data_IF_286671671694
#
_entry.id   IF_286671671694
#
_cell.length_a   1.000
_cell.length_b   1.000
_cell.length_c   1.000
_cell.angle_alpha   90.00
_cell.angle_beta   90.00
_cell.angle_gamma   90.00
#
_symmetry.space_group_name_H-M   'P 1'
#
loop_
_entity.id
_entity.type
_entity.pdbx_description
1 polymer ?
#
# COMPACT_ATOMS: atom_id res chain seq x y z
N UNK A 1 13.17 -6.66 -33.34
CA UNK A 1 12.77 -5.91 -32.35
C UNK A 1 11.66 -5.78 -31.96
N UNK A 2 10.87 -6.40 -31.11
CA UNK A 2 9.82 -5.71 -30.86
C UNK A 2 9.47 -4.40 -30.23
N UNK A 3 8.43 -3.46 -31.14
CA UNK A 3 8.25 -2.35 -30.53
C UNK A 3 7.28 -2.13 -30.39
N UNK A 4 6.85 -1.21 -29.31
CA UNK A 4 5.24 -1.14 -28.90
C UNK A 4 5.25 0.39 -28.17
N UNK A 5 4.63 0.84 -28.05
CA UNK A 5 3.98 2.02 -28.16
C UNK A 5 3.59 2.57 -26.68
N UNK A 6 4.10 3.58 -26.20
CA UNK A 6 3.57 3.96 -24.84
C UNK A 6 2.44 4.38 -25.11
N UNK A 7 1.13 4.15 -24.00
CA UNK A 7 0.28 4.65 -23.92
C UNK A 7 0.26 6.14 -23.18
N UNK A 8 1.03 6.43 -22.80
CA UNK A 8 1.07 7.54 -22.26
C UNK A 8 1.60 9.08 -22.98
N UNK A 9 2.68 8.84 -23.35
CA UNK A 9 3.13 9.80 -24.39
C UNK A 9 3.13 9.59 -26.20
N UNK A 10 2.60 7.79 -25.96
CA UNK A 10 2.73 7.88 -27.88
C UNK A 10 3.96 7.45 -27.93
N UNK A 11 5.12 7.36 -27.79
CA UNK A 11 6.65 7.43 -28.22
C UNK A 11 6.38 5.91 -28.80
N UNK A 12 7.23 5.38 -29.64
CA UNK A 12 7.06 4.04 -29.93
C UNK A 12 9.15 3.47 -29.69
N UNK A 13 8.87 3.00 -28.60
CA UNK A 13 10.08 2.28 -28.04
C UNK A 13 10.26 0.89 -28.41
N UNK A 14 11.40 0.07 -28.00
CA UNK A 14 11.22 -1.37 -27.78
C UNK A 14 10.63 -1.77 -26.62
N UNK A 15 9.90 -3.03 -26.49
CA UNK A 15 8.96 -3.62 -25.73
C UNK A 15 9.62 -3.81 -24.40
N UNK A 16 11.10 -4.48 -24.30
CA UNK A 16 11.80 -4.11 -23.04
C UNK A 16 11.76 -2.66 -22.46
N UNK A 17 11.57 -1.60 -23.10
CA UNK A 17 11.87 -0.30 -22.66
C UNK A 17 10.60 0.00 -22.17
N UNK A 18 9.36 -0.24 -22.78
CA UNK A 18 7.86 0.16 -22.53
C UNK A 18 7.78 0.12 -21.41
N UNK A 19 8.14 -0.60 -20.35
CA UNK A 19 7.70 -1.05 -18.83
C UNK A 19 8.70 0.50 -18.24
N UNK A 20 9.93 0.18 -18.11
CA UNK A 20 9.92 1.43 -17.41
C UNK A 20 9.66 2.50 -17.81
N UNK A 21 9.71 3.11 -19.31
CA UNK A 21 9.14 4.38 -19.78
C UNK A 21 7.79 4.86 -19.39
N UNK A 22 7.06 3.58 -18.99
CA UNK A 22 5.70 4.04 -18.83
C UNK A 22 5.57 3.97 -17.26
N UNK A 23 6.25 3.53 -16.09
CA UNK A 23 6.81 3.95 -15.15
C UNK A 23 7.31 5.37 -14.71
N UNK A 24 7.76 6.19 -15.74
CA UNK A 24 8.63 7.27 -15.33
C UNK A 24 7.51 8.42 -15.78
N UNK A 25 6.22 8.27 -16.82
CA UNK A 25 5.55 9.21 -16.66
C UNK A 25 4.60 9.45 -15.16
N UNK A 26 5.12 8.59 -14.43
CA UNK A 26 4.64 7.97 -13.06
C UNK A 26 5.40 9.06 -12.19
N UNK A 27 7.05 9.40 -12.12
CA UNK A 27 7.93 9.62 -11.59
C UNK A 27 7.96 11.56 -11.05
N UNK A 28 7.70 11.54 -9.74
CA UNK A 28 8.31 12.72 -9.12
C UNK A 28 8.94 12.92 -8.41
N UNK A 29 10.24 12.89 -8.64
CA UNK A 29 11.47 12.88 -7.49
C UNK A 29 11.21 13.59 -6.83
N UNK A 30 10.96 14.95 -6.49
CA UNK A 30 10.91 16.07 -5.97
C UNK A 30 10.38 15.82 -4.91
N UNK A 31 9.04 15.36 -4.89
CA UNK A 31 7.87 14.91 -4.09
C UNK A 31 8.33 13.39 -2.99
N UNK A 32 8.92 12.37 -3.84
CA UNK A 32 9.28 11.46 -3.54
C UNK A 32 10.58 11.53 -2.52
N UNK A 33 11.59 12.26 -3.37
CA UNK A 33 13.05 13.04 -2.05
C UNK A 33 12.58 13.29 -0.72
N UNK A 34 10.78 14.28 -0.92
CA UNK A 34 10.70 14.70 0.25
C UNK A 34 9.77 13.73 1.08
N UNK A 35 8.91 12.93 0.92
CA UNK A 35 8.52 11.87 1.13
C UNK A 35 9.83 10.91 1.80
N UNK A 36 10.97 10.84 1.50
CA UNK A 36 11.60 9.79 2.03
C UNK A 36 12.61 10.44 2.99
N UNK A 37 12.91 11.94 2.70
CA UNK A 37 13.39 13.06 3.77
C UNK A 37 12.06 12.60 5.31
N UNK A 38 10.65 12.79 5.22
CA UNK A 38 10.10 12.84 6.59
C UNK A 38 10.12 11.34 7.09
N UNK A 39 9.90 10.33 5.97
CA UNK A 39 10.32 8.63 6.92
C UNK A 39 11.49 8.71 7.82
N UNK A 40 12.56 9.34 6.81
CA UNK A 40 13.63 8.67 7.94
C UNK A 40 13.94 9.61 9.03
N UNK A 41 13.22 10.83 8.99
CA UNK A 41 13.48 11.04 10.44
C UNK A 41 11.83 10.45 11.58
N UNK A 42 11.31 9.81 10.67
CA UNK A 42 10.26 9.10 11.55
C UNK A 42 11.46 7.68 12.51
N UNK A 43 12.39 7.41 11.14
CA UNK A 43 12.94 6.32 11.91
C UNK A 43 14.42 6.58 12.90
N UNK A 44 14.60 7.91 12.84
CA UNK A 44 15.83 8.63 13.56
C UNK A 44 15.43 8.95 14.92
N UNK A 45 13.94 9.72 14.67
CA UNK A 45 13.55 10.04 16.01
C UNK A 45 13.38 9.42 17.08
N UNK A 46 12.97 8.20 16.63
CA UNK A 46 13.09 6.27 17.46
C UNK A 46 14.32 5.97 18.24
N UNK A 47 15.51 7.06 17.94
CA UNK A 47 16.69 6.72 18.00
C UNK A 47 17.12 7.91 19.47
N UNK A 48 16.30 9.49 19.08
CA UNK A 48 16.39 10.55 19.87
C UNK A 48 15.37 10.84 21.08
N UNK A 49 15.83 10.24 22.48
CA UNK A 49 14.82 10.27 23.33
C UNK A 49 14.09 11.70 23.90
N UNK A 50 12.95 12.04 22.52
CA UNK A 50 11.75 12.48 22.85
C UNK A 50 10.75 12.01 23.19
N UNK A 51 9.75 12.47 24.06
CA UNK A 51 8.62 11.65 24.48
C UNK A 51 7.83 11.30 23.57
N UNK A 52 7.94 11.41 22.41
CA UNK A 52 7.42 10.90 20.87
C UNK A 52 7.65 9.14 21.00
N UNK A 53 9.07 9.24 21.23
CA UNK A 53 10.09 7.42 21.17
C UNK A 53 9.15 6.68 22.49
N UNK A 54 9.17 6.88 23.08
CA UNK A 54 8.76 5.81 24.05
C UNK A 54 7.18 5.81 24.06
N UNK A 55 6.37 6.36 23.16
CA UNK A 55 5.19 6.18 22.70
C UNK A 55 5.21 5.42 21.39
N UNK A 56 6.09 5.54 20.42
CA UNK A 56 6.58 4.40 19.36
C UNK A 56 6.85 2.83 19.85
N UNK A 57 7.68 3.20 20.60
CA UNK A 57 7.92 1.80 21.08
C UNK A 57 7.64 1.60 21.93
N UNK A 58 6.33 2.11 22.19
CA UNK A 58 5.10 0.90 23.46
C UNK A 58 4.44 0.56 22.14
N UNK A 59 3.85 1.56 21.31
CA UNK A 59 3.27 1.07 20.37
C UNK A 59 3.39 0.11 19.81
N UNK A 60 4.45 -0.31 19.13
CA UNK A 60 5.31 -1.77 18.47
C UNK A 60 5.18 -2.42 19.51
N UNK A 61 5.33 -3.05 20.64
CA UNK A 61 5.31 -3.34 21.79
C UNK A 61 3.62 -3.93 21.75
N UNK A 62 2.91 -3.26 21.62
CA UNK A 62 1.41 -3.42 22.43
C UNK A 62 -0.01 -3.85 21.01
N UNK A 63 1.59 -3.61 19.55
CA UNK A 63 0.66 -4.35 18.44
C UNK A 63 -0.36 -5.48 18.32
N UNK A 64 -0.70 -6.08 17.95
CA UNK A 64 -1.69 -7.10 17.51
C UNK A 64 -1.94 -7.50 16.17
N UNK A 65 -1.79 -8.77 15.70
CA UNK A 65 -1.51 -8.80 14.53
C UNK A 65 -2.50 -9.12 14.21
N UNK A 66 -3.42 -8.62 12.93
CA UNK A 66 -4.82 -8.67 12.64
C UNK A 66 -5.04 -10.32 12.12
N UNK A 67 -6.30 -10.55 12.45
CA UNK A 67 -6.86 -11.80 11.71
C UNK A 67 -7.04 -11.85 10.50
N UNK A 68 -6.87 -12.83 9.87
CA UNK A 68 -7.36 -13.38 8.29
C UNK A 68 -7.51 -14.60 8.12
N UNK A 69 -8.00 -14.67 7.09
CA UNK A 69 -8.67 -16.24 6.80
C UNK A 69 -7.61 -17.08 6.41
N UNK A 70 -6.83 -18.24 6.85
CA UNK A 70 -5.60 -18.61 6.55
C UNK A 70 -6.05 -19.89 5.51
N UNK A 71 -5.66 -19.40 4.18
CA UNK A 71 -6.37 -20.46 3.34
C UNK A 71 -4.78 -21.31 2.98
N UNK A 72 -5.45 -22.83 3.75
CA UNK A 72 -4.19 -24.05 3.38
C UNK A 72 -3.65 -23.73 1.59
N UNK A 73 -2.38 -23.92 1.34
CA UNK A 73 -1.93 -23.76 0.28
C UNK A 73 -1.56 -22.81 -0.19
N UNK A 74 -2.50 -21.37 0.42
CA UNK A 74 -2.21 -20.07 -0.46
C UNK A 74 -3.43 -19.65 -1.45
N UNK A 75 -4.18 -18.74 -1.08
CA UNK A 75 -5.02 -18.27 -2.46
C UNK A 75 -4.98 -18.18 -3.38
N UNK A 76 -3.65 -17.70 -3.61
CA UNK A 76 -3.13 -17.17 -4.91
C UNK A 76 -2.64 -18.45 -5.55
N UNK A 77 -2.09 -19.18 -5.11
CA UNK A 77 -1.46 -21.09 -5.86
C UNK A 77 -2.79 -21.28 -5.96
N UNK A 78 -3.77 -21.61 -4.99
CA UNK A 78 -5.12 -22.47 -5.50
C UNK A 78 -5.85 -21.65 -6.78
N UNK A 79 -5.43 -20.26 -7.02
CA UNK A 79 -6.19 -19.56 -8.22
C UNK A 79 -5.20 -20.04 -9.58
N UNK A 80 -3.87 -19.84 -9.38
CA UNK A 80 -2.86 -20.60 -10.03
C UNK A 80 -3.22 -21.31 -10.80
N UNK A 81 -3.34 -22.83 -9.60
CA UNK A 81 -3.91 -24.22 -10.27
C UNK A 81 -4.88 -23.95 -10.41
N UNK A 82 -6.15 -23.34 -10.55
CA UNK A 82 -7.52 -23.43 -11.20
C UNK A 82 -7.10 -22.81 -12.48
N UNK A 83 -6.08 -21.73 -13.04
CA UNK A 83 -6.05 -21.09 -14.01
C UNK A 83 -5.45 -22.11 -15.54
N UNK A 84 -4.33 -22.87 -14.48
CA UNK A 84 -3.62 -24.12 -15.28
C UNK A 84 -4.16 -25.37 -15.31
N UNK A 85 -5.17 -25.43 -15.04
CA UNK A 85 -6.14 -26.66 -15.48
C UNK A 85 -7.15 -26.09 -16.55
N UNK A 86 -7.40 -24.91 -16.73
CA UNK A 86 -8.34 -24.56 -17.63
C UNK A 86 -7.40 -23.78 -18.68
N UNK A 87 -6.20 -23.55 -18.87
CA UNK A 87 -5.42 -23.30 -19.61
C UNK A 87 -5.51 -24.40 -21.20
N UNK A 88 -5.64 -25.47 -20.93
CA UNK A 88 -5.73 -26.63 -22.30
C UNK A 88 -6.82 -26.03 -23.43
N UNK A 89 -7.22 -24.86 -22.73
CA UNK A 89 -8.79 -24.53 -24.09
C UNK A 89 -8.34 -22.77 -23.79
N UNK A 90 -7.67 -22.34 -23.35
CA UNK A 90 -7.55 -21.04 -23.65
C UNK A 90 -6.74 -20.75 -24.40
N UNK A 91 -6.50 -19.31 -25.20
CA UNK A 91 -5.30 -18.29 -25.66
C UNK A 91 -5.15 -17.49 -24.85
N UNK A 92 -5.07 -17.24 -23.43
CA UNK A 92 -5.06 -15.82 -22.71
C UNK A 92 -3.68 -16.19 -21.95
N UNK A 93 -3.02 -14.85 -22.14
CA UNK A 93 -2.14 -14.88 -20.68
C UNK A 93 -2.46 -14.69 -19.43
N UNK A 94 -2.50 -14.80 -18.45
CA UNK A 94 -2.82 -14.65 -16.94
C UNK A 94 -1.76 -14.21 -16.54
N UNK A 95 -1.89 -13.26 -15.58
CA UNK A 95 -0.74 -12.52 -14.50
C UNK A 95 -1.49 -12.64 -13.23
N UNK A 96 -0.65 -13.43 -12.50
CA UNK A 96 -1.50 -13.51 -11.30
C UNK A 96 -0.01 -12.14 -9.94
N UNK A 97 -0.72 -11.99 -8.98
CA UNK A 97 0.03 -11.11 -8.28
C UNK A 97 1.36 -12.18 -7.19
N UNK A 98 2.17 -12.28 -6.60
CA UNK A 98 2.65 -13.16 -5.59
C UNK A 98 1.48 -13.68 -4.68
N UNK A 99 2.47 -13.91 -3.47
CA UNK A 99 1.38 -13.98 -2.36
C UNK A 99 0.90 -13.31 -1.29
N UNK A 100 -0.55 -13.21 -1.52
CA UNK A 100 -1.20 -12.46 -0.28
C UNK A 100 -2.19 -13.21 0.67
N UNK A 101 -2.23 -12.47 2.00
CA UNK A 101 -3.33 -13.03 2.66
C UNK A 101 -4.95 -12.65 3.04
N UNK A 102 -5.77 -13.12 2.73
CA UNK A 102 -7.10 -12.25 2.68
C UNK A 102 -7.62 -12.29 3.80
N UNK A 103 -7.27 -11.15 3.70
CA UNK A 103 -7.97 -9.74 5.08
C UNK A 103 -9.68 -9.66 4.97
N UNK A 104 -10.66 -10.14 5.59
CA UNK A 104 -12.11 -9.75 5.68
C UNK A 104 -12.33 -9.02 6.55
N UNK A 105 -13.53 -8.07 6.48
CA UNK A 105 -14.30 -7.49 7.17
C UNK A 105 -14.81 -8.25 8.74
N UNK A 106 -15.21 -8.04 9.67
CA UNK A 106 -15.72 -8.83 10.82
C UNK A 106 -17.21 -8.13 10.89
N UNK A 107 -18.01 -8.68 10.57
CA UNK A 107 -19.10 -8.26 10.85
C UNK A 107 -19.79 -7.39 12.22
N UNK A 108 -19.13 -7.19 13.25
CA UNK A 108 -19.36 -6.52 14.27
C UNK A 108 -18.44 -5.83 15.06
N UNK A 109 -17.19 -5.41 13.92
CA UNK A 109 -16.27 -4.91 13.93
C UNK A 109 -16.30 -3.53 12.68
N UNK A 110 -16.28 -3.70 11.41
CA UNK A 110 -15.61 -2.74 10.76
C UNK A 110 -16.68 -3.10 9.46
N UNK A 111 -17.51 -4.20 9.22
CA UNK A 111 -18.35 -3.95 7.85
C UNK A 111 -18.92 -2.64 8.10
N UNK A 112 -19.39 -2.23 6.77
CA UNK A 112 -19.79 -0.81 6.34
C UNK A 112 -18.76 0.42 6.39
N UNK A 113 -17.45 0.31 6.64
CA UNK A 113 -16.34 1.01 6.72
C UNK A 113 -14.96 0.47 6.56
N UNK A 114 -14.65 -0.84 7.27
CA UNK A 114 -13.47 -1.48 7.02
C UNK A 114 -12.70 -1.60 5.79
N UNK A 115 -13.30 -1.12 4.88
CA UNK A 115 -12.54 -1.95 3.34
C UNK A 115 -11.34 -1.66 2.91
N UNK A 116 -11.26 0.02 3.41
CA UNK A 116 -9.67 0.57 2.56
C UNK A 116 -8.93 0.45 3.83
N UNK A 117 -9.07 -0.04 4.74
CA UNK A 117 -7.89 -1.25 5.96
C UNK A 117 -7.99 -2.40 5.56
N UNK A 118 -9.01 -2.92 5.11
CA UNK A 118 -8.42 -4.68 4.81
C UNK A 118 -7.63 -4.61 3.58
N UNK A 119 -7.54 -3.67 2.73
CA UNK A 119 -6.76 -3.66 1.44
C UNK A 119 -5.64 -3.48 2.11
N UNK A 120 -5.23 -2.38 3.00
CA UNK A 120 -3.96 -1.72 3.76
C UNK A 120 -3.40 -3.59 4.07
N UNK A 121 -4.17 -4.34 4.96
CA UNK A 121 -3.61 -5.35 5.71
C UNK A 121 -3.30 -6.45 4.31
N UNK A 122 -3.92 -6.59 2.89
CA UNK A 122 -3.85 -7.52 2.12
C UNK A 122 -2.50 -7.26 1.62
N UNK A 123 -2.43 -5.85 0.66
CA UNK A 123 -1.25 -4.94 0.34
C UNK A 123 0.18 -5.26 1.10
N UNK A 124 -0.21 -4.98 2.55
CA UNK A 124 0.87 -5.21 3.79
C UNK A 124 1.14 -6.89 3.59
N UNK A 125 0.79 -7.62 4.23
CA UNK A 125 0.83 -9.12 3.49
C UNK A 125 1.55 -9.32 2.45
N UNK A 126 1.43 -9.38 1.36
CA UNK A 126 2.22 -9.28 0.04
C UNK A 126 3.72 -8.97 -0.10
N UNK A 127 3.93 -7.14 0.56
CA UNK A 127 5.20 -6.88 0.96
C UNK A 127 5.92 -7.93 1.57
N UNK A 128 5.14 -7.94 3.00
CA UNK A 128 6.34 -8.26 3.91
C UNK A 128 6.54 -10.04 3.98
N UNK A 129 5.46 -10.45 2.59
CA UNK A 129 6.36 -11.91 2.25
C UNK A 129 7.58 -11.78 0.84
N UNK A 130 7.14 -10.49 0.30
CA UNK A 130 8.30 -10.38 -0.83
C UNK A 130 9.43 -9.44 -0.79
N UNK A 131 9.31 -8.55 0.15
CA UNK A 131 10.10 -7.35 0.31
C UNK A 131 10.97 -7.50 1.91
N UNK A 132 12.39 -7.83 1.40
CA UNK A 132 13.04 -7.42 2.57
C UNK A 132 13.31 -6.27 3.51
N UNK A 133 13.26 -5.17 2.32
CA UNK A 133 13.31 -3.51 2.90
C UNK A 133 11.68 -3.65 3.97
N UNK A 134 10.96 -4.12 3.16
CA UNK A 134 9.55 -3.90 3.86
C UNK A 134 9.21 -4.40 5.36
N UNK A 135 9.94 -5.37 5.02
CA UNK A 135 9.50 -6.66 6.19
C UNK A 135 10.75 -5.34 7.51
N UNK A 136 11.49 -5.15 7.15
CA UNK A 136 12.29 -4.57 8.50
C UNK A 136 11.56 -3.24 8.53
N UNK A 137 10.86 -2.64 8.07
CA UNK A 137 11.03 -0.79 8.20
C UNK A 137 9.06 -0.89 8.75
N UNK A 138 8.26 -1.86 8.05
CA UNK A 138 6.72 -1.90 8.45
C UNK A 138 6.70 -1.86 9.33
N UNK A 139 5.10 -0.67 10.03
CA UNK A 139 5.08 -1.17 11.81
C UNK A 139 5.88 -1.38 12.15
N UNK A 140 6.85 -1.10 12.17
CA UNK A 140 8.34 -0.45 13.22
C UNK A 140 9.22 -2.29 12.94
N UNK A 141 8.79 -2.50 11.93
CA UNK A 141 9.71 -4.11 11.77
C UNK A 141 8.68 -5.42 12.78
N UNK A 142 7.77 -5.71 13.13
CA UNK A 142 7.40 -6.91 13.67
C UNK A 142 7.42 -7.98 13.25
N UNK A 143 6.93 -8.40 11.31
CA UNK A 143 7.29 -9.33 10.38
C UNK A 143 5.86 -9.54 10.63
N UNK A 144 4.85 -8.84 10.69
CA UNK A 144 2.98 -9.07 10.37
C UNK A 144 2.40 -8.06 10.40
N UNK A 145 1.52 -7.87 9.89
CA UNK A 145 0.34 -7.18 9.46
C UNK A 145 -0.73 -6.74 10.63
N UNK A 146 -0.66 -5.72 11.19
CA UNK A 146 -1.32 -5.24 12.51
C UNK A 146 -2.84 -5.35 12.24
N UNK A 147 -3.67 -5.11 13.44
CA UNK A 147 -5.45 -5.07 13.31
C UNK A 147 -4.98 -3.46 12.78
N UNK A 148 -6.70 -3.11 12.53
CA UNK A 148 -7.38 -1.73 12.33
C UNK A 148 -6.54 -0.68 13.04
N UNK A 149 -6.91 -1.38 14.47
CA UNK A 149 -6.43 -0.03 15.34
C UNK A 149 -5.60 0.61 15.47
N UNK A 150 -4.79 -0.68 15.36
CA UNK A 150 -2.98 -0.20 14.94
C UNK A 150 -2.54 0.64 13.63
N UNK A 151 -3.29 0.01 12.69
CA UNK A 151 -3.10 0.96 11.29
C UNK A 151 -4.14 2.22 11.97
N UNK A 152 -5.00 2.69 12.00
CA UNK A 152 -5.37 3.96 12.40
C UNK A 152 -3.95 4.60 13.53
N UNK A 153 -3.91 3.98 14.01
CA UNK A 153 -2.33 4.81 14.85
C UNK A 153 -1.24 5.14 14.17
N UNK A 154 -0.55 4.19 13.36
CA UNK A 154 0.33 4.39 12.67
C UNK A 154 -0.21 5.61 11.19
N UNK A 155 -1.11 5.94 11.15
CA UNK A 155 -1.88 7.08 9.93
C UNK A 155 -2.06 8.29 10.93
N UNK A 156 -2.21 8.24 12.31
CA UNK A 156 -1.76 9.90 12.70
C UNK A 156 -0.93 9.74 12.80
N UNK A 157 0.21 9.10 13.26
CA UNK A 157 1.43 9.37 13.24
C UNK A 157 2.37 9.56 11.74
N UNK A 158 2.18 9.34 10.70
CA UNK A 158 2.34 10.04 9.82
C UNK A 158 1.76 10.97 9.51
N UNK A 159 0.49 11.40 9.66
CA UNK A 159 -0.13 12.98 9.55
C UNK A 159 0.81 14.02 10.72
N UNK A 160 1.17 13.48 11.95
CA UNK A 160 1.99 13.81 12.92
C UNK A 160 3.05 14.37 12.02
N UNK A 161 3.79 13.63 11.47
CA UNK A 161 4.86 13.91 10.89
C UNK A 161 4.81 14.11 9.52
N UNK A 162 4.00 15.21 9.07
CA UNK A 162 3.60 16.18 7.82
C UNK A 162 2.94 15.49 6.75
N UNK A 163 2.80 13.78 6.68
CA UNK A 163 2.15 13.56 5.38
C UNK A 163 0.52 13.74 5.41
N UNK A 164 0.75 14.21 4.18
CA UNK A 164 -0.95 14.37 3.86
C UNK A 164 -1.71 15.19 4.90
N UNK A 165 -1.19 16.53 4.88
CA UNK A 165 -1.90 17.84 5.49
C UNK A 165 -3.35 18.07 5.05
N UNK A 166 -3.55 17.96 4.09
CA UNK A 166 -5.12 17.86 3.80
C UNK A 166 -6.06 16.75 3.94
N UNK A 167 -5.42 15.74 4.12
CA UNK A 167 -6.33 14.60 4.61
C UNK A 167 -6.09 14.49 6.23
N UNK A 168 -5.11 14.62 6.95
CA UNK A 168 -5.06 15.02 8.40
C UNK A 168 -6.09 15.76 8.54
N UNK A 169 -6.20 17.26 7.81
CA UNK A 169 -7.32 17.94 8.31
C UNK A 169 -8.67 17.83 8.23
N UNK A 170 -9.13 16.64 6.96
CA UNK A 170 -10.26 16.20 6.73
C UNK A 170 -10.58 15.61 8.02
N UNK A 171 -9.60 14.56 8.66
CA UNK A 171 -10.17 14.21 9.66
C UNK A 171 -9.98 14.74 11.17
N UNK A 172 -10.02 15.80 11.04
CA UNK A 172 -9.08 16.61 12.60
C UNK A 172 -8.14 16.10 13.12
N UNK A 173 -7.28 15.70 12.42
CA UNK A 173 -6.40 15.11 12.55
C UNK A 173 -6.30 13.64 13.82
N UNK A 174 -7.74 13.63 13.95
CA UNK A 174 -7.62 12.11 14.42
C UNK A 174 -8.47 10.55 13.66
N UNK A 175 -8.49 9.29 13.85
CA UNK A 175 -9.21 9.08 12.84
C UNK A 175 -9.09 7.52 13.99
N UNK A 176 -8.02 7.20 14.93
CA UNK A 176 -8.24 6.15 15.88
C UNK A 176 -9.51 5.92 17.01
N UNK A 177 -9.38 5.09 16.85
CA UNK A 177 -11.36 4.38 17.72
C UNK A 177 -12.45 5.21 16.46
N UNK A 178 -12.55 5.54 15.33
CA UNK A 178 -13.16 5.70 14.56
C UNK A 178 -13.85 4.82 13.71
N UNK A 179 -14.99 4.75 13.12
CA UNK A 179 -15.78 3.95 12.23
C UNK A 179 -15.51 4.38 10.57
N UNK A 180 -14.28 5.49 10.57
CA UNK A 180 -14.31 6.22 9.18
C UNK A 180 -13.65 5.33 8.16
N UNK A 181 -14.04 5.84 7.14
CA UNK A 181 -13.72 5.15 5.65
C UNK A 181 -12.14 6.08 5.37
N UNK A 182 -11.50 5.22 4.66
CA UNK A 182 -10.17 5.71 4.26
C UNK A 182 -10.25 5.49 2.36
N UNK A 183 -9.47 6.40 2.02
CA UNK A 183 -9.19 5.99 0.51
C UNK A 183 -7.90 5.48 0.50
N UNK A 184 -7.62 6.07 -1.08
CA UNK A 184 -6.04 5.59 -1.69
C UNK A 184 -4.81 6.68 -1.16
N UNK A 185 -5.12 7.93 -0.96
CA UNK A 185 -4.60 8.84 -0.18
C UNK A 185 -4.03 8.75 1.36
N UNK A 186 -5.20 8.03 1.91
CA UNK A 186 -4.59 7.67 3.51
C UNK A 186 -3.42 6.57 3.42
N UNK A 187 -3.81 5.17 2.67
CA UNK A 187 -3.25 4.57 1.97
C UNK A 187 -1.65 4.49 1.38
N UNK A 188 -1.72 5.72 0.53
CA UNK A 188 -0.40 5.97 0.12
C UNK A 188 0.42 6.84 1.32
N UNK A 189 -0.07 7.46 1.93
CA UNK A 189 0.50 8.29 3.21
C UNK A 189 1.18 7.47 4.04
N UNK A 190 0.06 6.39 4.61
CA UNK A 190 0.74 5.36 5.30
C UNK A 190 2.39 4.52 4.73
N UNK A 191 1.89 4.10 3.70
CA UNK A 191 3.12 3.47 3.37
C UNK A 191 4.42 4.71 2.53
N UNK A 192 4.14 5.49 2.63
CA UNK A 192 5.09 7.13 2.95
C UNK A 192 5.70 6.88 4.11
N UNK A 193 5.23 6.74 5.12
CA UNK A 193 5.75 6.91 6.16
C UNK A 193 6.70 6.09 6.88
N UNK A 194 6.62 5.12 5.93
CA UNK A 194 7.39 3.89 6.15
C UNK A 194 8.71 4.28 5.49
N UNK A 195 8.70 5.27 4.21
CA UNK A 195 9.66 5.46 3.47
C UNK A 195 9.31 4.66 2.39
N UNK A 196 8.52 3.54 1.81
CA UNK A 196 8.03 2.93 0.73
C UNK A 196 7.28 4.12 0.02
N UNK A 197 8.17 3.88 -1.66
CA UNK A 197 7.32 4.16 -2.91
C UNK A 197 6.14 4.02 -2.98
N UNK A 198 5.06 4.91 -2.90
CA UNK A 198 3.48 4.74 -2.91
C UNK A 198 2.84 6.02 -3.60
N UNK A 199 2.45 5.56 -5.02
CA UNK A 199 1.70 6.37 -6.02
C UNK A 199 0.97 6.21 -6.29
N UNK A 200 -0.72 7.71 -6.17
CA UNK A 200 -1.90 7.41 -6.56
C UNK A 200 -2.12 7.82 -7.42
N UNK A 201 -2.93 7.12 -8.63
CA UNK A 201 -3.20 6.94 -9.98
C UNK A 201 -4.79 7.11 -9.88
N UNK A 202 -5.15 8.51 -10.21
CA UNK A 202 -6.66 9.09 -10.92
C UNK A 202 -6.86 8.66 -11.86
N UNK A 203 -7.88 7.89 -12.19
CA UNK A 203 -8.62 7.04 -13.83
C UNK A 203 -10.10 7.56 -13.33
N UNK A 204 -10.41 9.02 -14.46
CA UNK A 204 -11.37 9.63 -15.49
C UNK A 204 -11.90 8.80 -16.72
N UNK A 205 -13.15 8.72 -16.34
CA UNK A 205 -13.56 8.66 -17.82
C UNK A 205 -13.81 9.78 -18.49
N UNK A 206 -13.31 9.43 -19.71
CA UNK A 206 -13.82 10.70 -20.54
C UNK A 206 -14.51 11.34 -20.91
N UNK A 207 -16.37 11.04 -20.42
CA UNK A 207 -17.30 11.58 -20.46
C UNK A 207 -17.96 11.47 -19.27
N UNK A 208 -17.25 11.62 -18.24
CA UNK A 208 -17.89 11.94 -16.85
C UNK A 208 -17.10 12.66 -15.85
N UNK A 209 -16.72 13.76 -15.19
CA UNK A 209 -16.21 14.30 -14.55
C UNK A 209 -16.32 13.62 -13.01
N UNK A 210 -17.78 13.20 -13.25
CA UNK A 210 -18.31 12.57 -11.71
C UNK A 210 -17.93 11.81 -11.24
N UNK A 211 -17.02 10.40 -11.51
CA UNK A 211 -16.95 8.95 -11.53
C UNK A 211 -15.36 9.31 -11.52
N UNK A 212 -14.98 8.92 -10.34
CA UNK A 212 -12.99 9.19 -10.15
C UNK A 212 -12.65 7.89 -9.66
N UNK A 213 -11.78 6.86 -10.18
CA UNK A 213 -12.04 5.66 -10.06
C UNK A 213 -10.16 5.79 -9.53
N UNK A 214 -9.73 5.97 -8.31
CA UNK A 214 -8.70 6.51 -7.70
C UNK A 214 -7.73 4.65 -6.91
N UNK A 215 -6.72 4.37 -7.98
CA UNK A 215 -5.81 3.12 -7.60
C UNK A 215 -4.54 3.61 -6.92
N UNK A 216 -4.15 2.72 -5.61
CA UNK A 216 -2.90 2.70 -5.60
C UNK A 216 -1.99 2.07 -6.20
N UNK A 217 -0.96 3.13 -6.84
CA UNK A 217 0.25 2.02 -7.61
C UNK A 217 1.03 2.08 -6.09
N UNK A 218 1.40 0.88 -5.96
CA UNK A 218 3.40 0.60 -4.85
C UNK A 218 4.02 0.67 -6.19
N UNK A 219 5.00 1.65 -6.36
CA UNK A 219 5.72 1.30 -7.00
C UNK A 219 7.08 0.90 -5.99
N UNK A 220 7.13 -0.42 -6.27
CA UNK A 220 8.40 -1.41 -6.21
C UNK A 220 8.86 -1.20 -7.48
N UNK A 221 9.95 -0.78 -6.63
CA UNK A 221 11.54 -0.88 -7.38
C UNK A 221 11.87 -1.88 -7.58
N UNK A 222 11.98 -2.08 -9.16
CA UNK A 222 12.67 -3.23 -8.91
C UNK A 222 14.02 -3.07 -9.32
N UNK A 223 14.63 -3.27 -7.90
CA UNK A 223 16.02 -3.70 -7.99
C UNK A 223 16.06 -5.41 -8.37
#
# INVERSE_FOLDING_TARGET
MESSICPFCHLSLPSSELQWHANSHFEDEDKEAKDLELANQIQFASSSGSNNVDSISSLIGLQTRGNYYHVKDGLISLLRNCLELEAPHNSSVTILSGYDDYFHSVPSIDVGWGCGWRNIQMLSSHLLAHRQEAREVLFGGPGFVPDIAFLQRWLEIAWERGFDPPGAKHFNCKIYGTSHWIGTTECASLFRSFGLCARVVVFCPKESEQLFFMFLVLLLDNQ
#
